data_IF_219685850087
#
_entry.id   IF_219685850087
#
_cell.length_a   1.000
_cell.length_b   1.000
_cell.length_c   1.000
_cell.angle_alpha   90.00
_cell.angle_beta   90.00
_cell.angle_gamma   90.00
#
_symmetry.space_group_name_H-M   'P 1'
#
loop_
_entity.id
_entity.type
_entity.pdbx_description
1 polymer ?
#
# COMPACT_ATOMS: atom_id res chain seq x y z
N UNK A 1 15.13 37.87 -20.61
CA UNK A 1 14.10 36.81 -20.35
C UNK A 1 13.69 36.32 -21.70
N UNK A 2 14.24 35.39 -21.81
CA UNK A 2 14.04 34.66 -24.13
C UNK A 2 12.62 34.16 -24.11
N UNK A 3 12.00 34.32 -24.57
CA UNK A 3 10.92 33.10 -25.33
C UNK A 3 11.14 32.01 -24.45
N UNK A 4 12.68 31.36 -24.61
CA UNK A 4 12.70 30.00 -24.54
C UNK A 4 12.42 29.69 -23.06
N UNK A 5 12.83 30.67 -21.93
CA UNK A 5 13.11 30.77 -20.70
C UNK A 5 11.36 31.08 -20.18
N UNK A 6 10.40 31.79 -20.83
CA UNK A 6 9.50 31.66 -20.78
C UNK A 6 8.26 30.51 -20.63
N UNK A 7 8.36 29.92 -21.80
CA UNK A 7 8.02 28.50 -22.06
C UNK A 7 8.44 27.35 -21.02
N UNK A 8 9.58 27.59 -20.80
CA UNK A 8 10.28 26.33 -19.95
C UNK A 8 9.48 26.70 -18.44
N UNK A 9 9.06 28.05 -18.11
CA UNK A 9 8.76 28.16 -16.79
C UNK A 9 7.43 27.94 -16.70
N UNK A 10 6.11 28.16 -18.05
CA UNK A 10 4.89 27.95 -18.22
C UNK A 10 4.75 26.28 -17.83
N UNK A 11 5.56 25.59 -18.74
CA UNK A 11 5.99 23.99 -18.44
C UNK A 11 6.38 23.53 -17.22
N UNK A 12 6.59 23.49 -16.89
CA UNK A 12 7.14 23.65 -15.29
C UNK A 12 6.15 23.58 -14.24
N UNK A 13 5.89 25.22 -14.52
CA UNK A 13 4.25 25.89 -13.77
C UNK A 13 3.34 24.49 -13.81
N UNK A 14 2.83 23.75 -14.99
CA UNK A 14 1.63 22.94 -15.32
C UNK A 14 2.08 21.87 -15.19
N UNK A 15 3.63 21.39 -15.08
CA UNK A 15 3.85 19.62 -14.85
C UNK A 15 3.97 19.91 -13.15
N UNK A 16 4.11 20.63 -12.31
CA UNK A 16 3.82 21.00 -10.51
C UNK A 16 2.03 20.82 -10.80
N UNK A 17 1.59 21.49 -11.36
CA UNK A 17 0.26 21.30 -10.84
C UNK A 17 -0.85 20.47 -11.14
N UNK A 18 -0.14 19.66 -12.51
CA UNK A 18 -0.20 18.01 -13.05
C UNK A 18 -0.19 17.43 -11.55
N UNK A 19 0.90 17.36 -11.03
CA UNK A 19 1.33 15.95 -10.08
C UNK A 19 0.47 16.35 -8.71
N UNK A 20 0.55 18.28 -8.57
CA UNK A 20 -0.55 18.29 -7.45
C UNK A 20 -2.01 17.64 -7.15
N UNK A 21 -2.31 17.76 -8.60
CA UNK A 21 -3.56 17.21 -8.42
C UNK A 21 -3.81 15.74 -8.30
N UNK A 22 -2.43 14.84 -9.41
CA UNK A 22 -2.87 13.78 -9.25
C UNK A 22 -3.08 13.36 -7.62
N UNK A 23 -1.73 13.77 -7.20
CA UNK A 23 -1.62 13.09 -5.39
C UNK A 23 -2.84 13.84 -4.68
N UNK A 24 -3.45 14.96 -4.92
CA UNK A 24 -4.75 14.86 -4.28
C UNK A 24 -5.80 13.98 -4.26
N UNK A 25 -5.72 13.80 -5.34
CA UNK A 25 -6.74 12.52 -6.13
C UNK A 25 -6.49 11.19 -5.63
N UNK A 26 -5.42 10.89 -5.26
CA UNK A 26 -4.97 9.61 -4.32
C UNK A 26 -5.46 9.82 -3.05
N UNK A 27 -4.47 10.66 -2.56
CA UNK A 27 -5.10 11.17 -1.45
C UNK A 27 -6.62 11.28 -0.66
N UNK A 28 -7.08 11.66 -1.61
CA UNK A 28 -8.91 11.78 -1.85
C UNK A 28 -9.06 9.80 -2.02
N UNK A 29 -9.11 9.39 -2.78
CA UNK A 29 -9.13 8.11 -2.60
C UNK A 29 -8.54 7.21 -1.59
N UNK A 30 -7.54 7.41 -0.78
CA UNK A 30 -6.97 6.82 0.24
C UNK A 30 -7.39 6.88 1.28
N UNK A 31 -8.17 8.70 1.62
CA UNK A 31 -9.06 8.99 2.92
C UNK A 31 -10.23 8.49 2.79
N UNK A 32 -10.92 7.96 1.43
CA UNK A 32 -12.42 7.60 1.32
C UNK A 32 -12.48 6.17 1.65
N UNK A 33 -11.86 5.25 1.27
CA UNK A 33 -11.22 4.13 1.26
C UNK A 33 -10.67 3.65 2.84
N UNK A 34 -10.40 4.59 3.92
CA UNK A 34 -9.96 4.13 5.18
C UNK A 34 -11.23 4.81 5.95
N UNK A 35 -12.14 6.22 5.56
CA UNK A 35 -13.32 6.15 6.17
C UNK A 35 -14.77 5.43 5.97
N UNK A 36 -14.71 4.62 4.96
CA UNK A 36 -15.61 3.48 4.64
C UNK A 36 -15.35 2.61 5.67
N UNK A 37 -14.05 2.39 5.56
CA UNK A 37 -13.54 1.00 6.43
C UNK A 37 -13.97 1.31 7.98
N UNK A 38 -13.59 2.14 8.69
CA UNK A 38 -13.63 3.12 9.86
C UNK A 38 -15.54 2.66 10.05
N UNK A 39 -16.14 2.98 9.33
CA UNK A 39 -17.54 3.33 9.39
C UNK A 39 -18.03 1.57 9.53
N UNK A 40 -17.28 0.79 8.39
CA UNK A 40 -18.25 -0.73 8.54
C UNK A 40 -17.80 -1.03 9.73
N UNK A 41 -16.51 -0.74 10.18
CA UNK A 41 -15.88 -1.75 11.61
C UNK A 41 -16.57 -1.17 12.61
N UNK A 42 -17.17 0.12 12.65
CA UNK A 42 -18.38 0.03 13.32
C UNK A 42 -19.35 -0.55 13.90
N UNK A 43 -19.85 -0.78 12.96
CA UNK A 43 -21.04 -1.52 12.23
C UNK A 43 -20.77 -3.33 12.33
N UNK A 44 -20.14 -3.93 11.52
CA UNK A 44 -19.67 -5.00 12.12
C UNK A 44 -18.31 -5.25 12.44
N UNK A 45 -19.04 -6.44 13.12
CA UNK A 45 -17.62 -7.04 13.89
C UNK A 45 -16.55 -7.99 12.80
N UNK A 46 -16.86 -8.21 11.95
CA UNK A 46 -15.89 -8.89 10.84
C UNK A 46 -14.93 -7.59 9.51
N UNK A 47 -15.81 -6.85 9.75
CA UNK A 47 -15.26 -5.34 8.72
C UNK A 47 -14.19 -5.10 10.22
N UNK A 48 -12.34 -4.65 9.98
CA UNK A 48 -11.66 -3.94 10.34
C UNK A 48 -11.21 -2.88 9.82
N UNK A 49 -10.57 -1.78 10.82
CA UNK A 49 -9.89 -0.66 10.37
C UNK A 49 -8.60 -1.06 9.77
N UNK A 50 -8.27 -0.75 8.68
CA UNK A 50 -7.06 -0.45 7.95
C UNK A 50 -5.89 -0.35 9.09
N UNK A 51 -4.70 -1.38 8.79
CA UNK A 51 -3.51 -0.88 9.68
C UNK A 51 -2.78 -0.03 8.53
N UNK A 52 -2.00 0.73 10.03
CA UNK A 52 -1.55 1.93 8.94
C UNK A 52 0.04 1.35 8.31
N UNK A 53 -0.25 1.86 7.29
CA UNK A 53 1.29 1.60 6.61
C UNK A 53 2.74 1.73 6.49
N UNK A 54 2.57 2.61 7.69
CA UNK A 54 3.74 3.84 8.27
C UNK A 54 4.19 3.06 9.43
N UNK A 55 3.15 2.25 10.19
CA UNK A 55 3.69 1.55 11.15
C UNK A 55 4.76 0.45 10.88
N UNK A 56 5.82 0.49 11.34
CA UNK A 56 6.77 -0.34 11.37
C UNK A 56 6.43 -1.36 12.40
N UNK A 57 5.92 -2.41 12.26
CA UNK A 57 5.80 -3.66 13.33
C UNK A 57 7.09 -3.79 13.22
N UNK A 58 7.37 -4.31 14.89
CA UNK A 58 9.03 -4.42 15.56
C UNK A 58 9.11 -5.47 15.31
N UNK A 59 9.69 -5.84 14.43
CA UNK A 59 10.57 -7.39 13.80
C UNK A 59 10.04 -8.43 15.19
N UNK A 60 9.40 -9.28 15.16
CA UNK A 60 9.11 -10.43 15.81
C UNK A 60 10.41 -11.18 16.55
N UNK A 61 10.76 -10.56 17.83
CA UNK A 61 12.01 -11.05 18.55
C UNK A 61 11.76 -12.50 18.69
N UNK A 62 12.45 -13.38 17.86
CA UNK A 62 12.56 -14.84 17.80
C UNK A 62 13.02 -15.69 18.70
N UNK A 63 14.10 -14.61 19.52
CA UNK A 63 14.76 -14.96 20.68
C UNK A 63 13.80 -15.40 22.13
N UNK A 64 12.83 -14.80 21.73
CA UNK A 64 11.54 -15.30 23.22
C UNK A 64 10.39 -16.11 22.80
N UNK A 65 10.40 -17.14 21.80
CA UNK A 65 9.50 -17.75 21.01
C UNK A 65 9.73 -19.34 21.54
N UNK A 66 9.19 -20.32 21.84
CA UNK A 66 9.12 -21.13 22.22
C UNK A 66 8.95 -22.11 20.60
N UNK A 67 9.61 -23.37 20.69
CA UNK A 67 9.87 -23.98 19.50
C UNK A 67 8.15 -24.11 18.76
N UNK A 68 7.18 -24.54 19.24
CA UNK A 68 6.09 -24.76 18.39
C UNK A 68 5.54 -23.25 18.14
N UNK A 69 5.60 -22.11 18.38
CA UNK A 69 5.43 -20.93 18.05
C UNK A 69 6.01 -20.54 17.19
N UNK A 70 7.57 -20.84 16.89
CA UNK A 70 8.10 -20.95 15.64
C UNK A 70 7.97 -21.53 14.55
N UNK A 71 7.30 -22.24 15.32
CA UNK A 71 7.18 -23.53 13.74
C UNK A 71 5.31 -23.27 13.13
N UNK A 72 4.59 -22.51 14.00
CA UNK A 72 3.79 -22.07 13.54
C UNK A 72 3.43 -20.90 12.33
N UNK A 73 4.24 -19.89 13.13
CA UNK A 73 5.03 -18.98 12.46
C UNK A 73 5.92 -18.72 10.94
N UNK A 74 6.18 -20.52 10.63
CA UNK A 74 6.88 -20.36 9.60
C UNK A 74 5.97 -21.19 8.73
N UNK A 75 5.20 -21.89 8.99
CA UNK A 75 4.29 -22.44 8.48
C UNK A 75 2.99 -21.63 7.56
N UNK A 76 2.58 -20.47 8.57
CA UNK A 76 2.14 -19.35 8.01
C UNK A 76 3.03 -18.57 6.97
N UNK A 77 4.32 -18.58 6.99
CA UNK A 77 5.10 -17.73 6.08
C UNK A 77 5.18 -18.63 5.12
N UNK A 78 5.42 -19.38 5.02
CA UNK A 78 5.40 -20.97 3.78
C UNK A 78 4.17 -20.23 2.94
N UNK A 79 2.97 -20.66 3.95
CA UNK A 79 1.90 -20.47 2.88
C UNK A 79 1.59 -18.80 2.41
N UNK A 80 2.49 -17.34 2.78
CA UNK A 80 1.91 -16.23 2.06
C UNK A 80 2.91 -16.33 0.75
N UNK A 81 4.30 -17.04 0.93
CA UNK A 81 4.88 -16.93 -0.42
C UNK A 81 4.02 -17.35 -1.22
N UNK A 82 3.90 -18.97 -0.92
CA UNK A 82 2.73 -19.35 -2.16
C UNK A 82 2.15 -19.37 -2.45
N UNK A 83 1.20 -18.13 -1.84
CA UNK A 83 -0.32 -17.16 -2.48
C UNK A 83 0.61 -16.14 -3.31
N UNK A 84 1.78 -15.71 -2.88
CA UNK A 84 2.28 -15.04 -3.83
C UNK A 84 2.56 -15.02 -4.87
N UNK A 85 3.45 -16.41 -5.17
CA UNK A 85 3.96 -17.24 -5.70
C UNK A 85 2.94 -17.48 -7.30
N UNK A 86 1.72 -17.97 -6.33
CA UNK A 86 0.84 -18.26 -7.75
C UNK A 86 0.22 -16.97 -8.10
N UNK A 87 0.16 -15.65 -7.54
CA UNK A 87 -0.39 -14.70 -7.89
C UNK A 87 0.43 -13.86 -8.66
N UNK A 88 1.61 -14.19 -8.66
CA UNK A 88 2.92 -13.07 -9.55
C UNK A 88 2.60 -14.71 -10.86
N UNK A 89 2.33 -15.97 -10.87
CA UNK A 89 2.52 -16.52 -12.00
C UNK A 89 1.23 -16.08 -12.79
N UNK A 90 0.11 -16.14 -12.11
CA UNK A 90 -1.32 -15.47 -12.76
C UNK A 90 -1.09 -14.36 -13.76
N UNK A 91 -0.31 -12.81 -12.80
CA UNK A 91 -0.06 -11.86 -13.73
C UNK A 91 0.74 -11.72 -15.08
N UNK A 92 1.87 -12.95 -14.61
CA UNK A 92 2.47 -13.07 -15.79
C UNK A 92 1.61 -13.97 -17.29
N UNK A 93 0.63 -14.64 -16.82
CA UNK A 93 -0.14 -15.63 -17.69
C UNK A 93 -1.19 -14.62 -18.32
N UNK A 94 -1.51 -13.41 -17.30
CA UNK A 94 -2.40 -12.90 -17.87
C UNK A 94 -1.66 -11.59 -19.41
N UNK A 95 -0.94 -11.19 -19.06
CA UNK A 95 0.30 -10.33 -19.33
C UNK A 95 0.71 -10.83 -21.40
N UNK A 96 0.65 -12.17 -21.34
CA UNK A 96 1.25 -12.94 -22.57
C UNK A 96 -0.20 -12.84 -23.64
#
# INVERSE_FOLDING_TARGET
MTFGAVKRHIDAYWKRRKNEWERTEYQAWLIGAYTMNAIAAAFSKKAKYPKNPLEQNKPVDVSNLNEEQLADMQEKYLLQLDFMARSYKKKEADEQ
#
